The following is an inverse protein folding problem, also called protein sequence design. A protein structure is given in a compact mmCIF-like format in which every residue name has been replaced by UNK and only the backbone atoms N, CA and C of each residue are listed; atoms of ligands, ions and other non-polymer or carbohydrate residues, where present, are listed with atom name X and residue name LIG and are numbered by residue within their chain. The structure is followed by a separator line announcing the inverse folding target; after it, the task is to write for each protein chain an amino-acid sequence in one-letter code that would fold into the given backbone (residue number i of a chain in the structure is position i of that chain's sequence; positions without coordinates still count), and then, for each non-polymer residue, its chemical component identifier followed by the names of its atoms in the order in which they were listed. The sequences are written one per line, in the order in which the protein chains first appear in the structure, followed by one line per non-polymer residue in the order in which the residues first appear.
data_IF_940824818116
#
_entry.id   IF_940824818116
#
_cell.length_a   1.000
_cell.length_b   1.000
_cell.length_c   1.000
_cell.angle_alpha   90.00
_cell.angle_beta   90.00
_cell.angle_gamma   90.00
#
_symmetry.space_group_name_H-M   'P 1'
#
loop_
_entity.id
_entity.type
_entity.pdbx_description
1 polymer ?
#
# COMPACT_ATOMS: atom_id res chain seq x y z
N UNK A 1 9.77 7.00 18.25
CA UNK A 1 9.00 7.63 18.60
C UNK A 1 7.86 7.71 17.57
N UNK A 2 6.65 7.77 17.90
CA UNK A 2 5.05 7.77 16.77
C UNK A 2 4.44 8.84 17.03
N UNK A 3 4.47 9.22 15.55
CA UNK A 3 3.86 10.70 15.33
C UNK A 3 2.27 10.39 14.42
N UNK A 4 1.14 10.93 15.81
CA UNK A 4 -0.18 11.07 15.50
C UNK A 4 -0.85 12.52 14.97
N UNK A 5 -1.42 12.06 13.90
CA UNK A 5 -2.63 13.94 13.88
C UNK A 5 -3.05 13.73 12.44
N UNK A 6 -4.22 14.66 12.19
CA UNK A 6 -4.56 14.77 10.97
C UNK A 6 -3.78 14.99 10.03
N UNK A 7 -4.08 15.25 8.79
CA UNK A 7 -3.72 15.19 7.35
C UNK A 7 -3.22 17.01 7.38
N UNK A 8 -1.88 17.56 6.82
CA UNK A 8 -1.38 18.62 7.32
C UNK A 8 -1.48 19.50 8.37
N UNK A 9 -1.08 18.70 9.67
CA UNK A 9 -0.54 19.17 11.07
C UNK A 9 0.58 19.55 10.96
N UNK A 10 1.17 19.10 9.94
CA UNK A 10 3.27 19.23 10.37
C UNK A 10 3.85 18.17 10.58
N UNK A 11 3.33 16.76 11.07
CA UNK A 11 4.24 15.49 10.99
C UNK A 11 5.04 15.40 10.57
N UNK A 12 4.78 15.18 9.57
CA UNK A 12 6.29 15.21 8.03
C UNK A 12 7.39 16.29 8.22
N UNK A 13 7.05 17.66 8.73
CA UNK A 13 7.98 18.90 9.06
C UNK A 13 8.81 18.52 10.26
N UNK A 14 7.88 18.07 11.27
CA UNK A 14 7.97 18.04 12.60
C UNK A 14 9.61 16.69 12.40
N UNK A 15 9.29 15.75 11.91
CA UNK A 15 9.80 14.34 12.04
C UNK A 15 10.83 14.59 11.24
N UNK A 16 11.05 15.72 10.03
CA UNK A 16 12.25 15.87 9.23
C UNK A 16 13.31 16.93 10.14
N UNK A 17 12.48 18.05 10.74
CA UNK A 17 13.65 18.25 11.47
C UNK A 17 14.23 17.71 13.07
N UNK A 18 13.18 16.70 13.42
CA UNK A 18 14.23 15.95 14.74
C UNK A 18 14.75 14.64 13.65
N UNK A 19 14.80 14.98 12.53
CA UNK A 19 15.97 13.76 12.30
C UNK A 19 17.20 14.02 11.77
N UNK A 20 16.76 15.48 11.46
CA UNK A 20 18.36 16.19 11.04
C UNK A 20 19.06 16.59 12.62
N UNK A 21 18.48 16.69 13.39
CA UNK A 21 18.90 16.82 14.77
C UNK A 21 19.42 15.27 15.20
N UNK A 22 19.05 14.52 15.43
CA UNK A 22 19.04 12.91 16.41
C UNK A 22 19.87 12.08 15.16
N UNK A 23 19.63 12.22 13.83
CA UNK A 23 19.68 11.17 13.14
C UNK A 23 18.73 10.02 13.19
N UNK A 24 19.37 8.62 12.75
CA UNK A 24 18.99 7.13 12.81
C UNK A 24 17.61 7.11 11.46
N UNK A 25 16.55 5.86 11.96
CA UNK A 25 15.88 5.96 10.38
C UNK A 25 14.24 6.48 10.98
N UNK A 26 13.96 6.60 9.44
CA UNK A 26 12.40 6.93 9.50
C UNK A 26 11.70 6.11 8.79
N UNK A 27 10.48 5.65 9.41
CA UNK A 27 9.43 4.21 8.72
C UNK A 27 8.36 5.69 8.04
N UNK A 28 8.18 5.93 6.74
CA UNK A 28 7.21 6.46 6.26
C UNK A 28 5.92 6.22 5.78
N UNK A 29 4.80 6.06 7.06
CA UNK A 29 3.48 5.22 6.83
C UNK A 29 2.59 5.78 6.56
N UNK A 30 2.67 7.26 5.62
CA UNK A 30 1.65 8.18 4.66
C UNK A 30 1.22 7.58 3.50
N UNK A 31 0.82 6.36 3.22
CA UNK A 31 0.67 5.84 1.75
C UNK A 31 0.15 6.67 0.64
N UNK A 32 -0.41 7.97 1.26
CA UNK A 32 -1.43 8.72 0.57
C UNK A 32 -0.69 9.48 -0.25
N UNK A 33 0.62 10.29 1.06
CA UNK A 33 1.50 11.65 0.66
C UNK A 33 2.81 10.95 1.25
N UNK A 34 3.13 10.02 0.27
CA UNK A 34 4.61 9.68 0.83
C UNK A 34 5.75 10.09 0.39
N UNK A 35 6.58 10.69 1.46
CA UNK A 35 8.09 11.48 0.82
C UNK A 35 9.43 10.97 1.13
N UNK A 36 9.74 9.86 1.93
CA UNK A 36 10.75 8.64 1.55
C UNK A 36 10.47 7.92 0.66
N UNK A 37 9.13 7.03 0.11
CA UNK A 37 9.36 6.19 -0.82
C UNK A 37 8.09 6.91 -2.10
N UNK A 38 7.77 5.53 -2.60
CA UNK A 38 6.96 5.73 -3.66
C UNK A 38 5.16 6.09 -3.18
N UNK A 39 4.47 6.70 -3.58
CA UNK A 39 3.57 6.16 -3.04
C UNK A 39 2.82 4.67 -3.07
N UNK A 40 1.45 4.69 -2.10
CA UNK A 40 1.14 3.11 -2.02
C UNK A 40 2.13 1.98 -1.41
N UNK A 41 3.46 2.96 -0.74
CA UNK A 41 4.10 2.07 0.04
C UNK A 41 4.21 2.23 1.28
N UNK A 42 4.58 1.47 2.37
CA UNK A 42 5.49 2.06 3.33
C UNK A 42 6.81 1.78 3.43
N UNK A 43 7.69 2.82 3.04
CA UNK A 43 8.88 2.88 3.40
C UNK A 43 9.74 3.10 4.58
N UNK A 44 11.26 2.46 5.17
CA UNK A 44 11.74 2.69 5.73
C UNK A 44 13.05 2.98 5.50
N UNK A 45 13.59 3.94 6.50
CA UNK A 45 14.92 4.30 5.56
C UNK A 45 15.41 5.96 6.13
N UNK A 46 16.66 6.72 5.45
CA UNK A 46 17.33 7.50 5.98
C UNK A 46 17.28 8.78 5.62
N UNK A 47 17.37 10.04 5.97
CA UNK A 47 17.85 11.38 5.34
C UNK A 47 19.29 11.64 4.87
N UNK A 48 20.05 11.90 3.81
CA UNK A 48 21.54 12.10 3.75
C UNK A 48 21.45 12.97 3.04
N UNK A 49 22.04 14.18 3.33
CA UNK A 49 21.59 15.55 2.91
C UNK A 49 20.65 15.79 2.07
N UNK A 50 19.37 15.47 2.69
CA UNK A 50 18.46 16.05 2.32
C UNK A 50 17.42 14.84 1.19
N UNK A 51 18.29 14.11 0.90
CA UNK A 51 18.09 12.96 0.04
C UNK A 51 17.25 11.78 0.64
N UNK A 52 16.40 10.69 0.47
CA UNK A 52 16.13 9.51 1.18
C UNK A 52 17.15 8.42 0.69
N UNK A 53 17.53 8.04 1.34
CA UNK A 53 18.23 6.28 1.26
C UNK A 53 17.40 5.11 1.89
N UNK A 54 16.69 4.43 0.94
CA UNK A 54 15.60 3.97 1.39
C UNK A 54 16.16 2.14 1.90
N UNK A 55 16.18 1.62 2.22
CA UNK A 55 16.42 0.22 3.43
C UNK A 55 15.28 -0.30 3.57
N UNK A 56 14.29 -0.48 3.80
CA UNK A 56 13.15 -1.13 3.36
C UNK A 56 12.10 -0.60 2.70
N UNK A 57 11.09 -1.65 2.22
CA UNK A 57 9.71 -1.12 1.44
C UNK A 57 8.67 -1.99 1.44
N UNK A 58 7.69 -2.00 1.71
CA UNK A 58 6.31 -3.08 1.64
C UNK A 58 5.38 -2.19 0.59
N UNK A 59 4.87 -3.33 -0.36
CA UNK A 59 3.94 -2.60 -0.98
C UNK A 59 2.26 -2.85 -0.99
N UNK A 60 1.53 -1.45 -0.65
CA UNK A 60 0.26 -1.42 -0.11
C UNK A 60 -0.73 -1.70 -0.67
N UNK A 61 -0.26 -1.20 -1.92
CA UNK A 61 -1.00 -1.26 -3.26
C UNK A 61 -2.49 -0.03 -3.33
N UNK A 62 -2.48 0.56 -2.07
CA UNK A 62 -3.52 1.20 -2.11
C UNK A 62 -2.49 2.90 -1.63
N UNK A 63 -3.65 4.07 -2.24
CA UNK A 63 -2.77 5.82 -1.70
C UNK A 63 -3.88 5.92 -0.71
N UNK A 64 -4.44 5.04 0.42
CA UNK A 64 -5.20 5.05 1.31
C UNK A 64 -5.76 3.90 2.02
N UNK A 65 -5.34 4.60 3.81
CA UNK A 65 -5.02 3.42 4.64
C UNK A 65 -7.06 2.64 4.72
N UNK A 66 -7.71 3.24 4.51
CA UNK A 66 -8.87 2.99 4.65
C UNK A 66 -8.79 1.62 4.09
N UNK A 67 -9.73 0.56 4.11
CA UNK A 67 -9.51 -0.55 3.80
C UNK A 67 -8.54 -1.63 3.65
N UNK A 68 -7.27 -1.01 4.00
CA UNK A 68 -5.53 -1.27 3.83
C UNK A 68 -5.17 -1.75 5.12
N UNK A 69 -5.94 -1.62 6.42
CA UNK A 69 -5.13 -1.33 7.47
C UNK A 69 -4.10 -2.76 8.03
N UNK A 70 -4.69 -3.92 7.20
CA UNK A 70 -3.68 -5.24 7.81
C UNK A 70 -2.34 -4.58 6.68
N UNK A 71 -2.42 -4.02 5.55
CA UNK A 71 -1.54 -3.93 4.67
C UNK A 71 -0.51 -2.84 4.82
N UNK A 72 -1.07 -1.53 5.65
CA UNK A 72 0.00 -0.83 6.37
C UNK A 72 -0.01 -1.42 7.82
N UNK A 73 -0.42 -2.14 8.48
CA UNK A 73 0.44 -2.87 9.98
C UNK A 73 1.33 -3.92 9.55
N UNK A 74 1.24 -4.79 8.48
CA UNK A 74 1.96 -5.60 8.01
C UNK A 74 3.43 -4.67 7.00
N UNK A 75 3.14 -4.17 6.31
CA UNK A 75 4.41 -3.21 5.78
C UNK A 75 5.12 -2.05 7.25
N UNK A 76 4.63 -1.80 7.83
CA UNK A 76 5.55 -1.16 9.26
C UNK A 76 5.82 -2.36 9.90
N UNK A 77 5.53 -3.37 10.25
CA UNK A 77 5.99 -4.46 10.74
C UNK A 77 7.14 -5.16 9.94
N UNK A 78 7.31 -4.76 8.77
CA UNK A 78 8.27 -5.39 7.69
C UNK A 78 9.39 -4.34 7.59
N UNK A 79 9.14 -3.11 8.06
CA UNK A 79 10.02 -2.22 8.16
C UNK A 79 10.68 -1.98 9.69
N UNK A 80 10.05 -2.15 10.22
CA UNK A 80 10.55 -2.57 11.86
C UNK A 80 11.56 -3.34 11.89
N UNK A 81 11.45 -4.75 11.31
CA UNK A 81 11.73 -5.82 11.57
C UNK A 81 13.97 -5.43 11.62
N UNK A 82 14.30 -4.58 10.55
CA UNK A 82 15.47 -4.08 10.37
C UNK A 82 16.05 -2.55 10.86
N UNK A 83 14.85 -1.84 11.03
CA UNK A 83 14.94 -0.15 11.65
C UNK A 83 15.64 -0.29 12.70
N UNK A 84 17.07 1.16 12.52
CA UNK A 84 17.70 1.24 13.83
C UNK A 84 16.82 2.60 14.47
N UNK A 85 17.92 2.45 16.01
CA UNK A 85 17.79 3.79 16.79
C UNK A 85 18.60 4.59 16.34
N UNK A 86 17.52 5.81 16.53
CA UNK A 86 16.45 6.57 17.08
C UNK A 86 15.71 6.17 15.78
N UNK A 87 14.23 5.95 15.99
CA UNK A 87 13.45 5.63 14.83
C UNK A 87 12.10 6.69 15.39
N UNK A 88 11.76 6.94 14.30
CA UNK A 88 10.75 8.07 13.69
C UNK A 88 9.40 7.34 12.78
N UNK A 89 8.21 7.49 13.33
CA UNK A 89 7.50 7.00 12.47
C UNK A 89 6.53 8.11 12.05
N UNK A 90 6.57 8.44 10.82
CA UNK A 90 5.29 9.29 10.20
C UNK A 90 4.02 8.16 10.38
N UNK A 91 2.85 8.99 10.15
CA UNK A 91 1.91 8.20 10.25
C UNK A 91 0.52 8.92 9.03
N UNK A 92 -0.24 8.00 8.22
CA UNK A 92 -1.29 9.04 7.83
C UNK A 92 -2.00 9.63 8.79
N UNK A 93 -2.98 10.72 7.99
CA UNK A 93 -3.79 11.79 8.36
C UNK A 93 -5.39 11.14 9.06
N UNK A 94 -5.32 9.76 8.92
CA UNK A 94 -6.95 8.93 8.86
C UNK A 94 -6.83 8.76 10.59
N UNK A 95 -7.84 9.95 11.54
CA UNK A 95 -7.80 9.80 12.67
C UNK A 95 -9.44 9.90 13.05
N UNK A 96 -10.20 9.92 12.54
CA UNK A 96 -11.58 10.40 12.53
C UNK A 96 -12.52 8.90 12.47
N UNK A 97 -13.28 9.18 13.68
CA UNK A 97 -14.07 7.34 13.48
C UNK A 97 -13.18 6.35 14.34
N UNK A 98 -14.57 5.51 14.42
CA UNK A 98 -14.22 4.48 14.87
C UNK A 98 -13.00 3.30 14.35
N UNK A 99 -13.63 3.09 13.20
CA UNK A 99 -12.35 2.23 12.54
C UNK A 99 -10.82 3.22 12.12
N UNK A 100 -10.45 3.96 12.36
CA UNK A 100 -9.28 4.91 12.79
C UNK A 100 -9.12 4.66 14.37
N UNK A 101 -9.49 4.84 15.14
CA UNK A 101 -9.45 4.45 16.34
C UNK A 101 -8.69 3.43 16.38
N UNK A 102 -9.62 2.39 16.46
CA UNK A 102 -9.27 1.03 16.20
C UNK A 102 -7.90 0.86 15.57
N UNK A 103 -7.61 1.01 14.17
CA UNK A 103 -6.49 1.59 13.53
C UNK A 103 -5.27 1.43 14.10
N UNK A 104 -5.43 2.83 14.72
CA UNK A 104 -4.39 3.45 15.42
C UNK A 104 -4.03 2.78 16.80
N UNK A 105 -4.78 2.24 17.59
CA UNK A 105 -4.59 1.32 18.93
C UNK A 105 -4.21 0.12 18.15
N UNK A 106 -4.40 0.01 17.25
CA UNK A 106 -3.43 -1.29 16.91
C UNK A 106 -1.66 -1.05 16.47
N UNK A 107 -1.89 -0.19 15.76
CA UNK A 107 -0.28 0.20 15.04
C UNK A 107 0.42 0.83 16.31
N UNK A 108 -0.40 1.49 17.44
CA UNK A 108 0.47 1.84 18.74
C UNK A 108 1.00 0.90 19.61
N UNK A 109 0.21 -0.57 19.79
CA UNK A 109 0.40 -1.63 20.03
C UNK A 109 1.47 -2.75 19.00
N UNK A 110 1.23 -2.63 17.98
CA UNK A 110 2.20 -3.04 17.36
C UNK A 110 3.79 -2.37 17.36
N UNK A 111 3.61 -1.44 17.51
CA UNK A 111 5.58 0.07 17.20
C UNK A 111 5.58 -0.42 18.54
N UNK A 112 4.91 -0.38 20.05
CA UNK A 112 5.39 -0.27 21.50
C UNK A 112 6.42 1.32 21.68
N UNK A 113 5.95 2.54 20.79
CA UNK A 113 7.04 3.43 20.79
C UNK A 113 7.20 3.84 22.65
N UNK A 114 8.35 4.32 22.93
CA UNK A 114 8.31 4.85 24.18
C UNK A 114 8.28 6.26 23.97
N UNK A 115 7.91 6.92 23.03
CA UNK A 115 7.30 8.28 23.02
C UNK A 115 6.52 8.13 21.36
N UNK A 116 5.03 8.87 22.18
CA UNK A 116 3.91 8.92 21.49
C UNK A 116 3.37 10.54 21.31
N UNK A 117 3.60 10.71 20.17
CA UNK A 117 3.31 12.77 19.83
C UNK A 117 2.70 13.04 19.39
N UNK A 118 1.01 13.68 20.05
CA UNK A 118 -0.08 14.16 19.09
C UNK A 118 -0.21 15.34 18.59
N UNK A 119 -0.02 15.32 17.65
CA UNK A 119 0.08 17.04 16.81
C UNK A 119 -1.85 16.77 16.78
N UNK A 120 -2.37 18.14 17.17
CA UNK A 120 -3.56 18.22 17.57
C UNK A 120 -3.85 19.94 17.60
N UNK A 121 -5.27 20.21 17.05
CA UNK A 121 -6.04 21.31 16.95
C UNK A 121 -6.89 21.52 17.97
N UNK A 122 -7.66 20.68 18.33
CA UNK A 122 -8.64 20.58 19.53
C UNK A 122 -9.50 19.76 20.25
N UNK A 123 -8.14 18.75 20.13
CA UNK A 123 -8.61 17.40 21.18
C UNK A 123 -9.14 16.02 20.74
N UNK A 124 -8.71 16.13 19.06
CA UNK A 124 -9.33 15.10 18.88
C UNK A 124 -8.50 13.95 18.43
N UNK A 125 -7.37 14.00 19.27
CA UNK A 125 -6.47 13.24 19.51
C UNK A 125 -6.46 12.11 21.02
N UNK A 126 -7.36 12.93 22.07
CA UNK A 126 -7.34 12.92 23.52
C UNK A 126 -7.50 11.61 23.90
N UNK A 127 -8.10 10.58 23.11
CA UNK A 127 -8.20 9.43 23.32
C UNK A 127 -6.52 8.61 23.78
N UNK A 128 -5.95 9.13 22.59
CA UNK A 128 -4.78 8.14 22.62
C UNK A 128 -4.09 8.52 24.32
N UNK A 129 -4.08 9.31 24.71
CA UNK A 129 -3.52 10.03 26.33
C UNK A 129 -3.36 8.63 27.24
N UNK A 130 -4.56 7.84 26.68
CA UNK A 130 -4.40 6.35 28.10
C UNK A 130 -3.21 5.91 27.57
N UNK A 131 -2.70 5.90 26.33
CA UNK A 131 -1.31 5.17 26.52
C UNK A 131 -0.01 5.64 27.78
N UNK A 132 -0.41 6.57 28.21
CA UNK A 132 0.39 7.41 29.26
C UNK A 132 0.15 6.29 30.59
N UNK A 133 -0.85 5.88 30.44
CA UNK A 133 -0.75 4.88 31.68
C UNK A 133 -0.54 3.77 31.25
N UNK A 134 0.05 3.13 30.07
CA UNK A 134 1.00 2.08 29.82
C UNK A 134 2.14 2.03 29.71
N UNK A 135 2.77 3.10 30.27
CA UNK A 135 4.30 3.68 30.24
C UNK A 135 4.42 4.40 29.24
N UNK A 136 3.91 4.62 28.17
CA UNK A 136 4.40 5.55 27.03
C UNK A 136 4.58 6.88 27.13
N UNK A 137 5.55 7.46 27.30
CA UNK A 137 5.64 9.09 26.82
C UNK A 137 5.08 9.82 26.08
N UNK A 138 3.46 10.68 26.73
CA UNK A 138 2.78 10.78 25.48
C UNK A 138 2.90 12.77 25.59
N UNK A 139 3.31 13.23 24.79
CA UNK A 139 3.49 14.65 24.29
C UNK A 139 2.53 15.28 23.09
N UNK A 140 1.53 16.01 24.03
CA UNK A 140 0.66 16.59 22.92
C UNK A 140 1.25 18.35 21.97
N UNK A 141 1.37 18.31 21.50
CA UNK A 141 1.79 19.20 20.29
C UNK A 141 0.83 20.22 19.79
N UNK A 142 0.21 21.54 20.25
CA UNK A 142 -1.04 21.66 19.91
C UNK A 142 -0.86 22.64 18.47
N UNK A 143 -1.53 22.93 17.66
CA UNK A 143 -1.08 23.10 16.47
C UNK A 143 -2.20 24.52 16.36
N UNK A 144 -1.21 25.46 15.88
CA UNK A 144 -2.53 27.04 15.81
C UNK A 144 -2.40 27.10 14.57
N UNK A 145 -1.94 26.93 13.31
CA UNK A 145 -1.72 26.92 12.31
C UNK A 145 -1.27 26.37 11.18
N UNK A 146 -1.96 25.56 10.54
CA UNK A 146 -1.35 25.03 8.92
C UNK A 146 -2.41 25.19 7.81
N UNK A 147 -1.42 25.61 6.67
CA UNK A 147 -2.49 26.10 5.95
C UNK A 147 -2.53 24.35 4.89
N UNK A 148 -4.04 24.07 4.79
CA UNK A 148 -4.48 23.06 4.50
C UNK A 148 -4.73 22.53 2.63
N UNK A 149 -3.47 21.94 2.42
CA UNK A 149 -3.74 21.77 1.09
C UNK A 149 -5.05 21.03 0.64
N UNK A 150 -5.07 21.85 -0.93
CA UNK A 150 -6.73 21.15 -1.47
C UNK A 150 -6.58 19.68 -1.69
N UNK A 151 -7.77 18.85 -1.94
CA UNK A 151 -7.89 17.76 -2.64
C UNK A 151 -6.77 17.53 -3.90
N UNK A 152 -6.76 19.01 -4.54
CA UNK A 152 -6.82 18.61 -5.95
C UNK A 152 -4.89 19.14 -5.64
N UNK A 153 -4.74 19.78 -4.21
CA UNK A 153 -3.18 19.99 -4.60
C UNK A 153 -2.60 18.22 -4.04
N UNK A 154 -2.79 18.00 -3.04
CA UNK A 154 -2.82 16.52 -2.96
C UNK A 154 -2.85 15.31 -4.57
N UNK A 155 -3.63 15.52 -4.87
CA UNK A 155 -4.01 14.76 -6.14
C UNK A 155 -2.63 15.07 -7.23
N UNK A 156 -2.39 16.14 -7.29
CA UNK A 156 -1.16 16.98 -8.01
C UNK A 156 0.32 16.37 -7.64
N UNK A 157 0.41 16.69 -6.04
CA UNK A 157 1.82 16.25 -5.58
C UNK A 157 1.97 14.82 -5.73
N UNK A 158 0.47 13.49 -5.41
CA UNK A 158 0.59 11.99 -5.62
C UNK A 158 1.17 12.13 -7.39
N UNK A 159 0.49 12.39 -8.19
CA UNK A 159 0.55 12.24 -9.81
C UNK A 159 2.12 12.62 -10.04
N UNK A 160 2.90 13.87 -9.12
CA UNK A 160 3.98 14.42 -9.69
C UNK A 160 5.11 13.23 -9.04
N UNK A 161 4.75 12.75 -7.72
CA UNK A 161 5.61 11.41 -6.82
C UNK A 161 5.36 10.56 -8.11
N UNK A 162 4.78 9.70 -8.58
CA UNK A 162 4.69 8.59 -9.52
C UNK A 162 4.83 9.11 -10.62
N UNK A 163 5.26 10.35 -11.48
CA UNK A 163 5.41 10.73 -12.76
C UNK A 163 7.42 10.78 -12.40
N UNK A 164 7.91 11.09 -11.08
CA UNK A 164 9.04 11.32 -10.72
C UNK A 164 9.71 9.51 -10.72
N UNK A 165 8.98 8.62 -10.16
CA UNK A 165 9.25 7.37 -9.90
C UNK A 165 9.24 6.89 -11.41
N UNK A 166 8.25 6.88 -11.97
CA UNK A 166 8.36 6.05 -13.34
C UNK A 166 8.94 6.80 -14.16
N UNK A 167 9.74 7.96 -14.31
CA UNK A 167 10.89 8.42 -14.98
C UNK A 167 11.68 8.00 -15.86
N UNK A 168 12.25 6.64 -15.29
CA UNK A 168 13.06 5.85 -16.32
C UNK A 168 12.52 4.00 -16.29
N UNK A 169 11.35 4.03 -15.71
CA UNK A 169 10.80 2.85 -15.87
C UNK A 169 11.20 2.25 -17.50
N UNK A 170 10.86 1.02 -17.47
CA UNK A 170 11.20 0.43 -18.81
C UNK A 170 10.44 -0.59 -18.87
N UNK A 171 9.75 -0.94 -20.48
CA UNK A 171 8.95 -2.00 -20.19
C UNK A 171 9.73 -3.18 -20.28
N UNK A 172 9.09 -4.22 -19.55
CA UNK A 172 9.05 -5.75 -19.02
C UNK A 172 8.38 -6.58 -19.17
N UNK A 173 8.81 -7.68 -19.84
CA UNK A 173 7.96 -9.18 -20.00
C UNK A 173 8.26 -10.09 -18.88
N UNK A 174 7.55 -11.03 -18.57
CA UNK A 174 7.75 -12.20 -17.58
C UNK A 174 6.67 -12.99 -17.96
N UNK A 175 7.43 -14.55 -17.98
CA UNK A 175 6.22 -14.70 -18.12
C UNK A 175 5.26 -15.43 -16.30
N UNK A 176 4.46 -15.11 -16.88
CA UNK A 176 3.15 -15.71 -15.13
C UNK A 176 4.02 -17.02 -14.97
N UNK A 177 3.80 -18.14 -15.41
CA UNK A 177 5.12 -19.54 -14.90
C UNK A 177 6.00 -19.38 -13.74
N UNK A 178 6.89 -18.45 -14.38
CA UNK A 178 7.95 -17.83 -13.48
C UNK A 178 7.80 -16.75 -12.38
N UNK A 179 6.48 -16.17 -12.58
CA UNK A 179 6.28 -15.11 -10.78
C UNK A 179 5.10 -15.84 -9.62
N UNK A 180 5.44 -15.33 -8.78
CA UNK A 180 4.48 -15.29 -8.05
C UNK A 180 3.54 -14.47 -7.60
N UNK A 181 2.57 -14.59 -8.27
CA UNK A 181 1.69 -13.25 -7.93
C UNK A 181 0.82 -13.77 -7.00
N UNK A 182 1.08 -12.75 -6.04
CA UNK A 182 0.32 -12.28 -4.36
C UNK A 182 -0.58 -11.21 -5.11
N UNK A 183 -2.06 -11.51 -3.93
CA UNK A 183 -2.87 -11.43 -3.54
C UNK A 183 -3.89 -10.39 -4.75
N UNK A 184 -3.78 -11.67 -5.73
CA UNK A 184 -4.78 -11.44 -7.20
C UNK A 184 -5.42 -13.25 -7.58
N UNK A 185 -5.96 -13.48 -8.40
CA UNK A 185 -6.22 -14.40 -9.15
C UNK A 185 -5.71 -15.10 -10.15
N UNK A 186 -4.63 -14.13 -10.86
CA UNK A 186 -4.01 -14.44 -11.78
C UNK A 186 -2.89 -15.04 -11.98
N UNK A 187 -2.59 -16.17 -12.54
CA UNK A 187 -1.28 -16.92 -12.74
C UNK A 187 -1.38 -17.93 -11.92
N UNK A 188 -2.81 -18.22 -11.32
CA UNK A 188 -2.73 -19.67 -10.49
C UNK A 188 -2.93 -20.84 -11.03
N UNK A 189 -2.18 -21.99 -10.92
CA UNK A 189 -2.58 -23.47 -11.26
C UNK A 189 -2.38 -23.53 -12.88
N UNK A 190 -3.28 -24.24 -13.59
CA UNK A 190 -2.89 -25.16 -14.89
C UNK A 190 -3.17 -24.03 -15.64
N UNK A 191 -2.41 -23.65 -16.72
CA UNK A 191 -2.51 -22.45 -17.75
C UNK A 191 -3.76 -23.09 -18.74
N UNK A 192 -5.28 -22.42 -19.50
CA UNK A 192 -5.82 -23.18 -20.12
C UNK A 192 -5.64 -22.45 -21.74
N UNK A 193 -6.16 -23.45 -22.58
CA UNK A 193 -6.26 -22.79 -24.24
C UNK A 193 -7.94 -21.86 -24.20
N UNK A 194 -7.52 -21.11 -24.75
CA UNK A 194 -8.17 -19.89 -24.52
C UNK A 194 -9.36 -19.98 -25.58
N UNK A 195 -9.26 -20.45 -26.29
CA UNK A 195 -9.81 -20.59 -27.89
C UNK A 195 -11.29 -21.18 -27.64
N UNK A 196 -11.11 -22.52 -27.08
CA UNK A 196 -12.22 -23.24 -26.59
C UNK A 196 -13.12 -22.44 -25.93
N UNK A 197 -12.49 -21.62 -24.39
CA UNK A 197 -12.77 -20.72 -23.42
C UNK A 197 -14.05 -19.43 -24.33
N UNK A 198 -13.12 -18.66 -25.19
CA UNK A 198 -13.83 -17.68 -26.25
C UNK A 198 -14.81 -17.58 -26.60
N UNK A 199 -14.64 -19.03 -27.38
CA UNK A 199 -16.05 -19.69 -28.39
C UNK A 199 -17.44 -20.00 -27.24
N UNK A 200 -16.73 -20.71 -26.21
CA UNK A 200 -18.03 -20.96 -25.29
C UNK A 200 -18.69 -20.15 -24.66
N UNK A 201 -18.08 -18.63 -24.29
CA UNK A 201 -18.14 -17.90 -23.65
C UNK A 201 -19.16 -16.51 -24.80
N UNK A 202 -18.72 -17.12 -26.02
CA UNK A 202 -19.17 -15.76 -26.87
C UNK A 202 -18.36 -14.64 -26.83
N UNK A 203 -16.90 -14.85 -26.16
CA UNK A 203 -16.28 -13.42 -25.94
C UNK A 203 -15.10 -14.14 -25.77
N UNK A 204 -14.28 -12.68 -26.34
CA UNK A 204 -12.63 -13.04 -25.74
C UNK A 204 -11.94 -13.37 -24.76
N UNK A 205 -11.50 -14.50 -24.34
CA UNK A 205 -10.55 -14.56 -23.39
C UNK A 205 -9.15 -14.30 -23.35
N UNK A 206 -8.36 -13.35 -23.17
CA UNK A 206 -7.47 -13.17 -22.49
C UNK A 206 -6.15 -14.17 -22.38
N UNK A 207 -6.72 -14.55 -20.89
CA UNK A 207 -5.81 -15.93 -19.74
C UNK A 207 -6.93 -16.30 -19.67
N UNK A 208 -6.47 -17.87 -19.04
CA UNK A 208 -7.22 -18.63 -18.21
C UNK A 208 -6.34 -19.71 -17.54
N UNK A 209 -6.73 -19.77 -15.93
CA UNK A 209 -6.11 -21.08 -15.20
C UNK A 209 -7.32 -21.94 -14.29
N UNK A 210 -6.84 -23.10 -14.16
CA UNK A 210 -7.61 -23.71 -13.43
C UNK A 210 -7.01 -24.15 -12.10
N UNK A 211 -7.44 -23.84 -10.82
CA UNK A 211 -7.04 -24.82 -9.99
C UNK A 211 -8.24 -25.34 -9.13
N UNK A 212 -8.13 -26.21 -9.44
CA UNK A 212 -9.75 -26.94 -8.62
C UNK A 212 -9.76 -26.73 -7.13
N UNK A 213 -11.03 -26.23 -6.74
CA UNK A 213 -12.47 -26.73 -7.45
C UNK A 213 -12.76 -25.72 -8.36
N UNK A 214 -11.87 -24.51 -8.47
CA UNK A 214 -12.13 -23.21 -9.08
C UNK A 214 -11.21 -23.12 -10.52
N UNK A 215 -11.76 -21.75 -11.24
CA UNK A 215 -11.36 -21.67 -12.37
C UNK A 215 -10.74 -19.94 -12.61
N UNK A 216 -9.95 -19.39 -12.93
CA UNK A 216 -9.89 -17.84 -13.58
C UNK A 216 -9.89 -17.42 -14.52
N UNK A 217 -10.41 -16.87 -14.97
CA UNK A 217 -10.66 -15.92 -16.94
C UNK A 217 -10.65 -14.53 -16.61
N UNK A 218 -9.65 -13.89 -17.17
CA UNK A 218 -9.64 -12.71 -17.81
C UNK A 218 -10.35 -12.66 -19.42
N UNK A 219 -11.16 -11.65 -19.24
CA UNK A 219 -11.89 -11.81 -20.10
C UNK A 219 -12.27 -9.91 -20.69
N UNK A 220 -12.02 -9.53 -22.33
CA UNK A 220 -12.27 -8.19 -22.50
C UNK A 220 -13.70 -8.04 -22.40
N UNK A 221 -14.80 -8.65 -21.96
CA UNK A 221 -16.15 -8.13 -21.89
C UNK A 221 -16.66 -9.03 -20.70
N UNK A 222 -17.76 -8.96 -19.83
CA UNK A 222 -18.45 -9.99 -19.28
C UNK A 222 -19.48 -11.07 -20.79
N UNK A 223 -19.24 -12.02 -20.27
CA UNK A 223 -19.89 -13.01 -21.03
C UNK A 223 -21.43 -13.34 -20.67
N UNK A 224 -22.08 -13.47 -21.64
CA UNK A 224 -23.77 -14.02 -21.11
C UNK A 224 -23.90 -14.57 -20.34
N UNK A 225 -23.24 -15.33 -20.11
CA UNK A 225 -23.54 -17.04 -18.82
C UNK A 225 -21.75 -17.79 -19.23
N UNK A 226 -22.12 -18.45 -17.96
CA UNK A 226 -20.74 -18.70 -17.58
C UNK A 226 -20.93 -20.61 -17.68
N UNK A 227 -22.68 -21.23 -17.56
CA UNK A 227 -22.51 -22.07 -17.44
C UNK A 227 -21.74 -23.22 -18.38
N UNK A 228 -21.80 -22.94 -19.70
CA UNK A 228 -20.65 -23.73 -20.25
C UNK A 228 -19.78 -24.04 -20.37
N UNK A 229 -18.14 -23.12 -19.90
CA UNK A 229 -17.66 -23.06 -19.59
C UNK A 229 -17.61 -23.78 -18.33
N UNK A 230 -17.89 -23.74 -17.28
CA UNK A 230 -17.49 -23.87 -15.91
C UNK A 230 -18.23 -25.87 -16.28
N UNK A 231 -19.15 -26.07 -17.07
CA UNK A 231 -19.07 -27.66 -17.44
C UNK A 231 -17.98 -28.02 -17.75
N UNK A 232 -17.85 -27.22 -19.15
CA UNK A 232 -16.57 -28.21 -19.84
C UNK A 232 -15.15 -27.71 -18.99
N UNK A 233 -14.97 -26.97 -18.13
CA UNK A 233 -13.65 -27.51 -17.12
C UNK A 233 -13.90 -28.25 -15.90
N UNK A 234 -15.47 -28.57 -15.85
CA UNK A 234 -15.36 -29.39 -14.71
C UNK A 234 -14.92 -28.75 -13.20
N UNK A 235 -15.39 -27.18 -13.18
CA UNK A 235 -15.26 -26.69 -11.74
C UNK A 235 -16.64 -25.89 -11.56
N UNK A 236 -16.44 -26.39 -9.36
CA UNK A 236 -17.83 -25.74 -9.56
C UNK A 236 -17.78 -24.01 -9.50
N UNK A 237 -16.97 -23.69 -9.60
CA UNK A 237 -16.75 -21.92 -9.69
C UNK A 237 -15.83 -21.03 -10.65
N UNK A 238 -16.50 -20.40 -11.10
CA UNK A 238 -15.98 -19.64 -12.29
C UNK A 238 -15.23 -18.05 -11.52
N UNK A 239 -13.87 -17.43 -11.20
CA UNK A 239 -13.57 -16.25 -10.93
C UNK A 239 -13.98 -15.11 -12.50
N UNK A 240 -14.48 -14.48 -12.82
CA UNK A 240 -14.32 -13.50 -14.04
C UNK A 240 -13.69 -12.26 -13.81
N UNK A 241 -12.64 -11.80 -14.37
CA UNK A 241 -11.76 -10.44 -14.26
C UNK A 241 -11.85 -10.00 -15.64
N UNK A 242 -12.30 -8.58 -15.66
CA UNK A 242 -12.53 -8.04 -16.57
C UNK A 242 -10.80 -7.35 -16.95
N UNK A 243 -10.35 -7.26 -18.38
CA UNK A 243 -9.34 -6.98 -18.65
C UNK A 243 -9.10 -5.73 -18.42
N UNK A 244 -9.86 -4.95 -18.86
CA UNK A 244 -9.95 -3.14 -17.90
C UNK A 244 -9.64 -2.98 -16.75
N UNK A 245 -9.86 -3.97 -16.00
CA UNK A 245 -9.41 -3.00 -14.24
C UNK A 245 -8.47 -4.14 -14.53
N UNK A 246 -7.67 -4.78 -14.82
CA UNK A 246 -6.31 -5.26 -14.39
C UNK A 246 -5.13 -3.93 -15.00
N UNK A 247 -5.31 -3.92 -16.30
CA UNK A 247 -4.69 -2.68 -17.18
C UNK A 247 -4.87 -1.94 -16.28
N UNK A 248 -3.69 -0.80 -16.75
CA UNK A 248 -2.79 0.13 -15.97
C UNK A 248 -2.99 0.22 -14.25
N UNK A 249 -3.07 -1.25 -13.66
CA UNK A 249 -2.96 -1.39 -11.94
C UNK A 249 -1.84 -1.24 -11.49
N UNK A 250 -1.25 -0.89 -10.74
CA UNK A 250 0.17 -1.14 -10.04
C UNK A 250 0.36 -2.26 -8.99
N UNK A 251 1.54 -2.53 -9.88
CA UNK A 251 2.01 -3.32 -8.92
C UNK A 251 2.89 -3.75 -7.98
N UNK A 252 3.66 -4.15 -7.24
CA UNK A 252 4.60 -4.04 -6.19
C UNK A 252 5.60 -5.51 -7.32
N UNK A 253 6.88 -5.47 -7.56
CA UNK A 253 7.99 -5.88 -7.77
C UNK A 253 8.89 -6.91 -6.89
N UNK A 254 8.69 -7.76 -6.44
CA UNK A 254 9.95 -7.97 -5.71
C UNK A 254 10.61 -9.49 -5.54
N UNK A 255 11.56 -9.72 -4.83
CA UNK A 255 12.36 -11.13 -4.73
C UNK A 255 12.05 -11.14 -3.56
N UNK A 256 11.94 -12.49 -3.34
CA UNK A 256 11.02 -13.00 -2.06
C UNK A 256 10.72 -12.03 -1.60
N UNK A 257 10.82 -11.54 0.08
CA UNK A 257 9.96 -10.76 0.90
C UNK A 257 10.59 -9.50 0.63
N UNK A 258 11.40 -9.05 -0.33
CA UNK A 258 12.06 -8.07 -0.99
C UNK A 258 10.87 -6.63 -1.56
N UNK A 259 10.81 -6.02 -1.61
CA UNK A 259 9.87 -5.15 -2.96
C UNK A 259 11.23 -4.36 -3.71
N UNK A 260 11.42 -5.01 -4.73
CA UNK A 260 12.47 -4.54 -5.55
C UNK A 260 12.15 -3.10 -6.46
N UNK A 261 11.01 -3.08 -6.65
CA UNK A 261 10.25 -1.97 -7.24
C UNK A 261 8.79 -2.02 -7.53
N UNK A 262 7.97 -0.94 -8.24
CA UNK A 262 6.67 -0.51 -8.38
C UNK A 262 6.51 -0.67 -10.07
N UNK A 263 5.49 -2.04 -10.59
CA UNK A 263 5.28 -1.57 -11.80
C UNK A 263 3.68 -1.38 -12.86
N UNK A 264 3.48 -1.12 -13.75
CA UNK A 264 2.26 -0.93 -13.89
C UNK A 264 1.98 -2.21 -15.24
N UNK A 265 0.88 -2.55 -14.98
CA UNK A 265 0.63 -3.63 -16.15
C UNK A 265 0.09 -3.41 -17.14
N UNK A 266 0.90 -3.71 -18.46
CA UNK A 266 0.11 -2.58 -19.55
C UNK A 266 -0.20 -3.87 -20.84
N UNK A 267 -0.06 -5.08 -20.86
CA UNK A 267 -0.76 -5.87 -21.59
C UNK A 267 -0.25 -7.58 -20.51
N UNK A 268 -1.04 -8.55 -20.84
CA UNK A 268 -1.10 -9.80 -20.53
C UNK A 268 -1.44 -10.49 -21.48
N UNK A 269 -0.76 -11.57 -22.17
CA UNK A 269 -0.51 -12.44 -23.60
C UNK A 269 -0.09 -14.06 -23.19
#
# INVERSE_FOLDING_TARGET
VLFLGATDVGKTTLIRQLHQQLGGEVIDADVGQSWLGPPACISGGSLTNERPEISSSYFVGDISPRGNFLQVLTGIAHCLRDASRPLLIDTDGYITGEAARAYKSELIRLVQPDVLVLLQRAGELAYYKLYAHQGITVIEVPVTHTGSKSREERIRAREAAFRRYFQSARLQRWGLAELGVERALIGHGESLEVTLLSNLLACPVIAAWRLPPTATLVVERWPYSLSAAQRALGVESLSVLLWDEIKDTLVGCGVGERLAGLGIVRELS
#
